data_IF_148572205421
#
_entry.id   IF_148572205421
#
_cell.length_a   1.000
_cell.length_b   1.000
_cell.length_c   1.000
_cell.angle_alpha   90.00
_cell.angle_beta   90.00
_cell.angle_gamma   90.00
#
_symmetry.space_group_name_H-M   'P 1'
#
loop_
_entity.id
_entity.type
_entity.pdbx_description
1 polymer ?
#
# COMPACT_ATOMS: atom_id res chain seq x y z
N UNK A 1 -16.19 17.26 -2.50
CA UNK A 1 -15.33 16.03 -3.29
C UNK A 1 -14.23 16.90 -3.88
N UNK A 2 -14.03 18.03 -4.68
CA UNK A 2 -13.32 18.35 -5.37
C UNK A 2 -11.90 19.68 -4.66
N UNK A 3 -13.37 19.92 -3.32
CA UNK A 3 -12.15 20.96 -2.45
C UNK A 3 -11.15 19.87 -1.79
N UNK A 4 -11.57 18.65 -1.15
CA UNK A 4 -10.29 18.09 -0.75
C UNK A 4 -8.93 17.71 -1.70
N UNK A 5 -9.60 17.19 -2.85
CA UNK A 5 -8.19 17.21 -3.64
C UNK A 5 -7.47 18.69 -4.27
N UNK A 6 -8.20 19.73 -4.17
CA UNK A 6 -7.66 20.96 -4.09
C UNK A 6 -6.65 21.02 -2.18
N UNK A 7 -7.05 20.48 -1.66
CA UNK A 7 -6.70 20.47 -0.14
C UNK A 7 -4.87 19.72 -0.16
N UNK A 8 -5.49 18.46 -0.67
CA UNK A 8 -4.36 17.46 -0.49
C UNK A 8 -3.29 17.50 -1.81
N UNK A 9 -3.42 19.01 -2.83
CA UNK A 9 -2.71 19.09 -3.68
C UNK A 9 -1.50 19.92 -2.94
N UNK A 10 -2.33 21.16 -1.82
CA UNK A 10 -1.33 21.71 -0.91
C UNK A 10 -0.88 21.02 -0.20
N UNK A 11 -1.27 20.05 0.77
CA UNK A 11 -0.30 19.54 1.95
C UNK A 11 0.69 18.59 1.29
N UNK A 12 0.74 18.04 -0.09
CA UNK A 12 1.67 17.49 -1.00
C UNK A 12 2.59 18.03 -1.60
N UNK A 13 2.53 19.09 -1.74
CA UNK A 13 3.53 20.30 -1.91
C UNK A 13 2.96 20.19 -3.53
N UNK A 14 4.03 21.91 -3.96
CA UNK A 14 3.58 21.96 -5.74
C UNK A 14 4.09 20.88 -6.59
N UNK A 15 5.26 19.71 -6.61
CA UNK A 15 5.81 19.02 -7.27
C UNK A 15 5.10 17.79 -7.27
N UNK A 16 3.85 17.47 -6.66
CA UNK A 16 3.12 16.39 -5.99
C UNK A 16 2.15 15.90 -7.60
N UNK A 17 2.23 14.89 -7.51
CA UNK A 17 0.97 14.34 -8.18
C UNK A 17 -0.59 15.13 -7.87
N UNK A 18 -0.70 15.29 -6.46
CA UNK A 18 -2.02 15.63 -5.66
C UNK A 18 -2.30 16.77 -6.32
N UNK A 19 -1.06 17.71 -6.63
CA UNK A 19 -0.66 19.34 -7.08
C UNK A 19 -1.25 19.02 -8.28
N UNK A 20 -0.73 18.45 -9.07
CA UNK A 20 -1.44 18.35 -10.68
C UNK A 20 -2.65 17.85 -10.92
N UNK A 21 -3.37 16.97 -9.75
CA UNK A 21 -5.12 16.67 -9.43
C UNK A 21 -5.86 17.59 -8.63
N UNK A 22 -5.51 18.85 -8.33
CA UNK A 22 -5.70 19.77 -7.71
C UNK A 22 -6.22 20.74 -8.93
N UNK A 23 -5.55 20.65 -10.24
CA UNK A 23 -6.37 21.70 -11.04
C UNK A 23 -7.11 20.93 -12.22
N UNK A 24 -7.15 19.53 -11.99
CA UNK A 24 -8.20 18.62 -12.61
C UNK A 24 -9.48 17.99 -11.53
N UNK A 25 -9.34 19.47 -10.20
CA UNK A 25 -10.07 19.13 -9.64
C UNK A 25 -12.02 18.85 -9.28
N UNK A 26 -12.24 19.49 -10.46
CA UNK A 26 -13.64 19.25 -10.57
C UNK A 26 -13.92 17.90 -11.89
N UNK A 27 -13.21 17.89 -12.58
CA UNK A 27 -12.93 16.68 -13.34
C UNK A 27 -13.36 15.16 -12.74
N UNK A 28 -12.04 15.50 -11.86
CA UNK A 28 -11.61 14.75 -11.24
C UNK A 28 -12.69 13.88 -9.89
N UNK A 29 -13.19 14.93 -9.27
CA UNK A 29 -14.09 14.91 -8.09
C UNK A 29 -15.30 13.78 -8.10
N UNK A 30 -15.39 12.74 -7.51
CA UNK A 30 -16.51 12.03 -7.25
C UNK A 30 -16.32 10.67 -8.29
N UNK A 31 -15.22 10.39 -9.01
CA UNK A 31 -14.48 9.86 -10.19
C UNK A 31 -13.11 9.23 -9.82
N UNK A 32 -13.27 8.36 -8.74
CA UNK A 32 -12.48 7.08 -7.78
C UNK A 32 -11.16 6.59 -8.67
N UNK A 33 -11.85 6.05 -10.09
CA UNK A 33 -11.12 5.54 -11.12
C UNK A 33 -10.38 6.53 -11.91
N UNK A 34 -11.17 7.88 -12.31
CA UNK A 34 -9.97 8.25 -13.01
C UNK A 34 -9.34 9.10 -12.21
N UNK A 35 -9.39 9.27 -10.75
CA UNK A 35 -8.93 9.86 -10.39
C UNK A 35 -7.30 8.68 -9.80
N UNK A 36 -7.60 7.75 -9.92
CA UNK A 36 -6.36 6.61 -9.67
C UNK A 36 -5.58 6.29 -10.88
N UNK A 37 -6.33 6.64 -11.80
CA UNK A 37 -5.76 6.61 -12.97
C UNK A 37 -4.63 7.17 -13.44
N UNK A 38 -5.46 8.59 -13.36
CA UNK A 38 -4.40 9.94 -13.31
C UNK A 38 -2.99 9.75 -11.94
N UNK A 39 -2.93 9.96 -10.96
CA UNK A 39 -3.02 9.63 -10.05
C UNK A 39 -1.69 8.57 -9.88
N UNK A 40 -1.61 7.75 -10.70
CA UNK A 40 -0.80 6.25 -10.67
C UNK A 40 -0.14 6.00 -12.22
N UNK A 41 -1.02 6.54 -13.04
CA UNK A 41 -0.13 6.69 -14.43
C UNK A 41 1.01 7.08 -14.10
N UNK A 42 1.82 5.85 -15.75
CA UNK A 42 3.49 6.08 -16.07
C UNK A 42 4.33 5.77 -14.32
N UNK A 43 3.67 4.62 -13.99
CA UNK A 43 4.66 4.20 -12.53
C UNK A 43 5.14 2.92 -12.09
N UNK A 44 5.89 2.72 -11.50
CA UNK A 44 6.10 1.06 -11.35
C UNK A 44 5.55 0.46 -12.34
N UNK A 45 5.37 0.30 -13.59
CA UNK A 45 4.88 -0.60 -14.27
C UNK A 45 3.96 -0.16 -15.07
N UNK A 46 2.97 0.41 -14.14
CA UNK A 46 1.88 1.48 -14.65
C UNK A 46 1.49 2.00 -16.32
N UNK A 47 0.98 1.57 -16.87
CA UNK A 47 0.62 2.66 -18.66
C UNK A 47 0.12 3.64 -18.14
N UNK A 48 0.48 4.63 -19.35
CA UNK A 48 -0.68 5.99 -18.90
C UNK A 48 -1.37 6.19 -18.69
N UNK A 49 -2.50 6.94 -18.34
CA UNK A 49 -3.86 7.40 -17.71
C UNK A 49 -4.87 6.57 -18.49
N UNK A 50 -5.04 6.38 -19.68
CA UNK A 50 -5.36 5.66 -20.55
C UNK A 50 -5.35 4.14 -20.45
N UNK A 51 -4.68 3.48 -20.22
CA UNK A 51 -4.34 2.16 -19.57
C UNK A 51 -5.49 1.82 -18.54
N UNK A 52 -5.65 2.40 -17.59
CA UNK A 52 -6.60 1.89 -16.66
C UNK A 52 -6.02 1.56 -15.28
N UNK A 53 -4.41 1.19 -15.64
CA UNK A 53 -3.46 0.41 -14.63
C UNK A 53 -3.82 1.35 -13.24
N UNK A 54 -3.96 2.51 -13.26
CA UNK A 54 -3.32 3.19 -11.95
C UNK A 54 -5.05 2.92 -11.42
N UNK A 55 -6.29 2.06 -11.68
CA UNK A 55 -7.19 1.53 -10.89
C UNK A 55 -7.15 0.32 -11.14
N UNK A 56 -6.76 -0.75 -12.07
CA UNK A 56 -6.80 -2.05 -11.80
C UNK A 56 -5.52 -2.66 -10.80
N UNK A 57 -4.36 -1.65 -10.76
CA UNK A 57 -3.24 -1.79 -9.80
C UNK A 57 -3.43 -1.24 -8.42
N UNK A 58 -4.63 -0.63 -8.12
CA UNK A 58 -4.91 0.27 -6.72
C UNK A 58 -4.45 0.15 -5.18
N UNK A 59 -4.41 0.14 -4.40
CA UNK A 59 -4.18 -0.39 -3.40
C UNK A 59 -5.15 -1.16 -2.64
N UNK A 60 -4.59 -2.29 -2.66
CA UNK A 60 -5.23 -3.41 -1.81
C UNK A 60 -4.78 -4.66 -0.53
N UNK A 61 -5.61 -4.85 -0.10
CA UNK A 61 -5.03 -5.80 1.21
C UNK A 61 -4.53 -4.94 2.31
N UNK A 62 -3.96 -5.84 3.67
CA UNK A 62 -3.70 -5.13 4.60
C UNK A 62 -2.43 -4.23 4.55
N UNK A 63 -1.45 -4.36 3.41
CA UNK A 63 -0.15 -4.06 3.14
C UNK A 63 -0.47 -2.43 2.18
N UNK A 64 -1.22 -2.36 1.58
CA UNK A 64 -1.44 -1.44 0.61
C UNK A 64 -1.11 -1.95 -0.29
N UNK A 65 -1.18 -3.15 -1.33
CA UNK A 65 -0.17 -3.67 -2.57
C UNK A 65 -0.50 -2.73 -3.48
N UNK A 66 0.05 -1.95 -3.98
CA UNK A 66 -0.02 -1.06 -5.43
C UNK A 66 0.84 -1.27 -6.18
N UNK A 67 0.19 -0.87 -7.77
CA UNK A 67 1.31 -0.61 -8.78
C UNK A 67 1.76 -2.14 -9.51
N UNK A 68 1.27 -1.95 -10.63
CA UNK A 68 1.31 -3.37 -11.57
C UNK A 68 3.18 -4.30 -11.34
N UNK A 69 3.88 -3.33 -11.38
CA UNK A 69 5.07 -4.03 -10.93
C UNK A 69 5.39 -4.95 -9.60
N UNK A 70 4.57 -4.07 -8.56
CA UNK A 70 4.33 -4.99 -7.35
C UNK A 70 3.49 -5.94 -7.22
N UNK A 71 2.58 -5.85 -8.16
CA UNK A 71 1.71 -6.86 -7.90
C UNK A 71 2.32 -8.22 -9.33
N UNK A 72 3.26 -7.77 -9.88
CA UNK A 72 4.01 -8.78 -10.35
C UNK A 72 4.81 -9.58 -9.59
N UNK A 73 5.65 -9.03 -8.62
CA UNK A 73 6.60 -9.28 -7.73
C UNK A 73 5.66 -9.95 -7.19
N UNK A 74 4.94 -9.48 -5.85
CA UNK A 74 4.28 -10.21 -4.98
C UNK A 74 3.38 -11.86 -5.38
N UNK A 75 3.11 -11.67 -6.67
CA UNK A 75 2.54 -12.33 -7.73
C UNK A 75 3.39 -13.31 -7.46
N UNK A 76 4.45 -13.88 -7.91
CA UNK A 76 5.59 -14.69 -8.50
C UNK A 76 6.27 -15.34 -7.13
N UNK A 77 5.68 -14.23 -5.99
CA UNK A 77 6.26 -14.89 -4.46
C UNK A 77 5.16 -16.25 -4.33
N UNK A 78 3.87 -15.77 -4.39
CA UNK A 78 2.56 -16.32 -4.05
C UNK A 78 2.74 -17.52 -5.32
N UNK A 79 3.11 -17.68 -6.15
CA UNK A 79 2.85 -18.66 -7.26
C UNK A 79 1.36 -18.27 -7.81
N UNK A 80 1.21 -16.83 -8.25
CA UNK A 80 -0.55 -16.53 -8.35
C UNK A 80 0.28 -15.45 -9.41
N UNK A 81 -0.58 -15.30 -10.12
CA UNK A 81 -0.44 -14.53 -11.80
C UNK A 81 -1.83 -12.92 -11.11
N UNK A 82 -1.19 -12.41 -10.09
CA UNK A 82 -1.96 -11.03 -9.45
C UNK A 82 -1.97 -10.04 -11.14
N UNK A 83 -1.15 -10.12 -12.06
CA UNK A 83 -1.07 -9.04 -13.00
C UNK A 83 -2.21 -9.08 -13.77
N UNK A 84 -2.98 -10.61 -13.81
CA UNK A 84 -4.42 -10.71 -14.59
C UNK A 84 -5.20 -10.57 -13.78
N UNK A 85 -5.30 -11.06 -12.47
CA UNK A 85 -6.05 -11.25 -11.35
C UNK A 85 -5.75 -10.64 -9.83
N UNK A 86 -5.94 -9.55 -9.88
CA UNK A 86 -5.32 -8.44 -8.78
C UNK A 86 -6.48 -8.21 -7.60
N UNK A 87 -7.73 -8.78 -8.11
CA UNK A 87 -8.78 -8.74 -7.53
C UNK A 87 -8.51 -9.90 -6.54
N UNK A 88 -7.55 -11.22 -6.57
CA UNK A 88 -7.85 -11.71 -5.59
C UNK A 88 -6.73 -11.53 -4.17
N UNK A 89 -6.39 -10.46 -4.10
CA UNK A 89 -5.32 -9.67 -3.02
C UNK A 89 -6.96 -9.45 -2.14
N UNK A 90 -8.01 -8.88 -2.47
CA UNK A 90 -9.52 -8.84 -1.72
C UNK A 90 -10.16 -9.78 -0.79
N UNK A 91 -9.34 -11.38 -1.24
CA UNK A 91 -10.21 -12.56 -0.63
C UNK A 91 -9.10 -12.78 0.83
N UNK A 92 -9.48 -13.29 2.19
CA UNK A 92 -8.83 -12.97 3.21
C UNK A 92 -7.36 -14.17 3.01
N UNK A 93 -7.52 -15.29 2.48
CA UNK A 93 -7.10 -16.26 2.50
C UNK A 93 -5.36 -15.10 1.77
N UNK A 94 -5.90 -14.79 0.52
CA UNK A 94 -4.32 -14.23 -0.49
C UNK A 94 -4.16 -12.61 0.22
N UNK A 95 -5.06 -12.09 0.59
CA UNK A 95 -4.40 -10.89 1.41
C UNK A 95 -3.82 -11.09 2.71
N UNK A 96 -3.59 -11.80 3.68
CA UNK A 96 -2.86 -12.55 4.24
C UNK A 96 -1.70 -12.83 3.92
N UNK A 97 -1.54 -13.79 2.89
CA UNK A 97 -0.60 -14.08 2.07
C UNK A 97 0.74 -13.14 1.32
N UNK A 98 0.05 -12.16 0.55
CA UNK A 98 0.11 -11.19 0.02
C UNK A 98 1.08 -9.90 0.81
N UNK A 99 0.79 -10.00 2.08
CA UNK A 99 1.38 -9.45 3.45
C UNK A 99 2.88 -9.88 4.13
N UNK A 100 2.59 -11.75 3.71
CA UNK A 100 3.77 -12.06 4.22
C UNK A 100 4.98 -11.87 3.52
N UNK A 101 4.59 -12.22 1.85
CA UNK A 101 5.38 -12.45 0.97
C UNK A 101 5.97 -11.04 0.81
N UNK A 102 5.05 -10.30 0.64
CA UNK A 102 5.73 -8.25 0.76
C UNK A 102 6.90 -8.28 2.51
N UNK A 103 6.76 -8.70 3.56
CA UNK A 103 7.15 -8.48 4.78
C UNK A 103 8.59 -9.17 4.31
N UNK A 104 8.58 -10.88 4.27
CA UNK A 104 9.79 -11.86 3.86
C UNK A 104 10.43 -10.95 2.92
N UNK A 105 10.05 -10.97 1.88
CA UNK A 105 10.81 -10.30 0.50
C UNK A 105 11.05 -8.45 0.51
N UNK A 106 10.51 -7.98 1.76
CA UNK A 106 10.99 -6.67 1.78
C UNK A 106 11.95 -6.59 3.40
N UNK A 107 11.46 -7.02 4.28
CA UNK A 107 11.97 -6.44 5.54
C UNK A 107 13.43 -7.68 6.25
N UNK A 108 14.36 -6.97 6.01
CA UNK A 108 15.55 -8.13 6.44
C UNK A 108 15.38 -8.06 8.04
N UNK A 109 15.43 -9.56 8.86
CA UNK A 109 15.49 -9.55 10.10
C UNK A 109 16.59 -8.93 11.05
N UNK A 110 17.43 -8.11 10.21
CA UNK A 110 18.47 -7.06 11.23
C UNK A 110 17.37 -5.66 11.39
N UNK A 111 16.02 -5.71 10.73
CA UNK A 111 15.16 -4.82 10.81
C UNK A 111 14.05 -4.64 11.85
N UNK A 112 13.69 -5.72 11.68
CA UNK A 112 12.44 -6.63 12.53
C UNK A 112 12.01 -5.63 14.13
N UNK A 113 13.25 -5.43 14.77
CA UNK A 113 13.45 -4.82 15.86
C UNK A 113 13.33 -3.51 15.62
N UNK A 114 13.31 -2.46 14.85
CA UNK A 114 13.56 -1.49 14.84
C UNK A 114 12.42 -0.54 13.59
N UNK A 115 11.05 -0.51 14.29
CA UNK A 115 10.30 0.16 13.90
C UNK A 115 10.07 1.24 12.87
N UNK A 116 11.34 2.18 13.10
CA UNK A 116 11.80 3.56 12.56
C UNK A 116 12.46 2.80 10.83
N UNK A 117 13.21 1.34 11.06
CA UNK A 117 13.76 0.83 9.68
C UNK A 117 12.29 0.69 9.08
N UNK A 118 11.38 -0.17 9.67
CA UNK A 118 10.79 -1.12 9.34
C UNK A 118 9.35 0.52 8.11
N UNK A 119 9.17 1.24 8.89
CA UNK A 119 7.99 1.97 8.76
C UNK A 119 8.65 2.82 7.29
N UNK A 120 10.39 3.09 7.52
CA UNK A 120 10.70 3.27 6.21
C UNK A 120 10.57 2.68 5.10
N UNK A 121 10.91 1.36 5.21
CA UNK A 121 10.72 0.90 4.61
C UNK A 121 9.30 0.18 3.17
N UNK A 122 8.42 0.36 4.61
CA UNK A 122 7.00 -0.24 3.98
C UNK A 122 6.47 1.41 3.66
N UNK A 123 6.34 2.46 4.17
CA UNK A 123 5.81 3.55 3.27
C UNK A 123 6.70 4.30 2.55
N UNK A 124 7.79 4.32 2.61
CA UNK A 124 9.23 5.36 2.05
C UNK A 124 9.31 6.36 2.94
N UNK A 125 8.68 6.11 4.20
CA UNK A 125 8.94 7.83 5.36
C UNK A 125 8.28 7.44 6.53
N UNK A 126 8.32 8.51 7.12
CA UNK A 126 8.05 8.28 8.73
C UNK A 126 6.82 8.27 9.14
N UNK A 127 5.82 8.78 8.08
CA UNK A 127 4.35 8.88 8.55
C UNK A 127 4.07 8.06 9.25
N UNK A 128 3.37 8.13 10.58
CA UNK A 128 2.75 7.18 11.70
C UNK A 128 3.31 6.46 12.46
N UNK A 129 4.56 6.74 12.41
CA UNK A 129 5.85 6.23 13.17
C UNK A 129 5.24 6.16 14.49
N UNK A 130 4.79 6.92 15.46
CA UNK A 130 4.14 7.30 17.27
C UNK A 130 3.28 5.92 17.22
N UNK A 131 2.10 5.91 16.27
CA UNK A 131 0.98 5.16 16.00
C UNK A 131 1.52 3.87 15.99
N UNK A 132 2.06 3.51 14.83
CA UNK A 132 3.24 2.01 14.77
C UNK A 132 3.55 1.91 15.76
N UNK A 133 4.38 2.34 16.59
CA UNK A 133 5.15 2.04 17.84
C UNK A 133 4.19 1.37 19.20
N UNK A 134 2.79 2.71 19.28
CA UNK A 134 1.82 1.84 20.04
C UNK A 134 1.32 0.82 19.91
N UNK A 135 0.94 0.37 18.82
CA UNK A 135 0.05 -0.32 18.19
C UNK A 135 1.09 -1.90 18.08
N UNK A 136 2.20 -1.69 18.21
CA UNK A 136 3.71 -2.63 18.26
C UNK A 136 3.85 -3.52 19.37
N UNK A 137 3.88 -2.73 20.51
CA UNK A 137 3.58 -2.81 21.80
C UNK A 137 2.87 -3.36 22.32
N UNK A 138 1.17 -3.09 21.82
CA UNK A 138 0.02 -3.38 22.88
C UNK A 138 -0.24 -4.97 22.25
N UNK A 139 0.38 -5.07 20.83
CA UNK A 139 0.26 -6.51 20.31
C UNK A 139 1.16 -7.50 20.67
N UNK A 140 2.58 -6.71 21.54
CA UNK A 140 4.04 -7.52 22.17
C UNK A 140 3.05 -8.13 23.08
N UNK A 141 2.22 -7.66 24.04
CA UNK A 141 1.91 -7.42 25.05
C UNK A 141 0.44 -8.67 25.21
N UNK A 142 0.09 -8.65 24.11
CA UNK A 142 -1.49 -9.14 24.23
C UNK A 142 -0.62 -10.54 23.50
N UNK A 143 0.58 -11.09 22.81
CA UNK A 143 1.01 -12.16 22.71
C UNK A 143 1.50 -12.52 23.54
N UNK A 144 2.35 -12.26 24.72
CA UNK A 144 2.87 -12.79 25.88
C UNK A 144 2.13 -13.29 26.66
N UNK A 145 0.54 -12.56 26.93
CA UNK A 145 -0.28 -13.35 27.29
C UNK A 145 -1.15 -14.07 27.00
N UNK A 146 -0.59 -14.48 25.81
CA UNK A 146 -1.52 -15.76 25.08
C UNK A 146 -0.49 -16.81 25.57
N UNK A 147 -0.06 -17.02 26.19
CA UNK A 147 1.01 -18.26 26.55
C UNK A 147 1.62 -18.91 25.29
N UNK A 148 2.49 -19.76 25.56
CA UNK A 148 2.98 -21.09 24.52
C UNK A 148 2.16 -21.40 23.63
N UNK A 149 0.76 -21.66 24.05
CA UNK A 149 0.70 -22.73 23.30
C UNK A 149 0.15 -22.00 21.72
N UNK A 150 -0.08 -20.81 21.59
CA UNK A 150 -0.18 -20.27 20.44
C UNK A 150 0.81 -20.18 19.29
N UNK A 151 2.18 -20.90 19.99
CA UNK A 151 3.46 -20.99 18.52
C UNK A 151 3.44 -21.91 17.83
N UNK A 152 2.71 -23.48 18.39
CA UNK A 152 2.66 -24.55 17.53
C UNK A 152 1.37 -24.45 16.53
N UNK A 153 0.61 -23.72 16.36
CA UNK A 153 -0.49 -24.50 14.98
C UNK A 153 0.03 -23.79 13.84
#
# INVERSE_FOLDING_TARGET
RAARIRELGVQNGPKSRWAAAAKRADELAGKPEKLANFLYANRNGNGDEASGDGWLYRARGPIGLTFKDNYAWIGNLMGQDLTVSPQLIEQPHYALESAIAYWEGRIPDSCINDIKKVTKRVNGGELGIAHRAKITLCAREALNQCGPDVQTA
#
